data_IF_679683949177
#
_entry.id   IF_679683949177
#
_cell.length_a   1.000
_cell.length_b   1.000
_cell.length_c   1.000
_cell.angle_alpha   90.00
_cell.angle_beta   90.00
_cell.angle_gamma   90.00
#
_symmetry.space_group_name_H-M   'P 1'
#
loop_
_entity.id
_entity.type
_entity.pdbx_description
1 polymer ?
#
# COMPACT_ATOMS: atom_id res chain seq x y z
N UNK A 1 -25.24 -8.39 6.50
CA UNK A 1 -23.65 -8.24 5.72
C UNK A 1 -24.04 -7.28 4.77
N UNK A 2 -23.26 -6.38 4.53
CA UNK A 2 -23.91 -4.75 4.12
C UNK A 2 -23.19 -5.12 2.47
N UNK A 3 -24.73 -5.23 1.32
CA UNK A 3 -24.49 -5.63 0.05
C UNK A 3 -24.22 -4.48 -0.61
N UNK A 4 -23.37 -3.02 0.11
CA UNK A 4 -22.45 -2.12 -0.51
C UNK A 4 -21.32 -2.11 -0.91
N UNK A 5 -20.30 -3.07 0.24
CA UNK A 5 -19.66 -3.53 -0.02
C UNK A 5 -19.05 -4.13 -1.40
N UNK A 6 -19.66 -5.42 -1.78
CA UNK A 6 -19.75 -5.97 -2.73
C UNK A 6 -19.28 -5.13 -4.11
N UNK A 7 -20.38 -4.18 -4.21
CA UNK A 7 -20.52 -3.23 -5.43
C UNK A 7 -19.25 -2.46 -5.95
N UNK A 8 -18.30 -2.12 -4.55
CA UNK A 8 -17.15 -1.60 -5.09
C UNK A 8 -15.73 -2.33 -5.14
N UNK A 9 -15.76 -3.42 -4.95
CA UNK A 9 -14.86 -4.26 -5.61
C UNK A 9 -14.53 -4.76 -7.03
N UNK A 10 -13.83 -4.72 -7.79
CA UNK A 10 -13.95 -5.44 -9.22
C UNK A 10 -13.84 -7.61 -8.48
N UNK A 11 -14.95 -7.30 -9.48
CA UNK A 11 -15.84 -9.01 -9.73
C UNK A 11 -14.70 -10.31 -9.33
N UNK A 12 -13.67 -10.04 -10.24
CA UNK A 12 -12.36 -11.24 -10.06
C UNK A 12 -11.87 -11.44 -8.49
N UNK A 13 -11.40 -9.87 -8.13
CA UNK A 13 -10.98 -9.74 -7.02
C UNK A 13 -12.11 -10.45 -5.52
N UNK A 14 -13.28 -10.21 -5.86
CA UNK A 14 -14.10 -10.66 -4.67
C UNK A 14 -14.66 -11.87 -5.03
N UNK A 15 -14.22 -12.57 -6.46
CA UNK A 15 -14.27 -13.99 -6.26
C UNK A 15 -13.13 -14.38 -5.17
N UNK A 16 -12.04 -13.97 -5.37
CA UNK A 16 -10.87 -14.72 -5.01
C UNK A 16 -10.54 -14.24 -3.53
N UNK A 17 -10.64 -13.04 -3.49
CA UNK A 17 -10.81 -12.72 -2.20
C UNK A 17 -11.50 -12.25 -0.96
N UNK A 18 -13.16 -12.52 -1.35
CA UNK A 18 -13.81 -11.45 -1.22
C UNK A 18 -13.86 -10.32 0.01
N UNK A 19 -14.56 -10.96 1.12
CA UNK A 19 -13.96 -9.24 2.12
C UNK A 19 -12.29 -8.83 2.23
N UNK A 20 -11.89 -9.57 2.18
CA UNK A 20 -10.45 -9.33 2.18
C UNK A 20 -9.58 -8.25 1.41
N UNK A 21 -10.51 -7.82 -0.12
CA UNK A 21 -9.95 -7.20 -0.95
C UNK A 21 -10.69 -5.95 -0.26
N UNK A 22 -9.81 -4.65 -0.17
CA UNK A 22 -10.57 -3.21 0.05
C UNK A 22 -9.56 -2.41 -0.78
N UNK A 23 -10.38 -1.47 -0.69
CA UNK A 23 -9.21 0.00 -1.09
C UNK A 23 -8.24 0.12 -0.43
N UNK A 24 -6.87 0.79 -1.16
CA UNK A 24 -6.14 1.01 -0.68
C UNK A 24 -5.83 1.88 0.99
N UNK A 25 -7.32 3.08 0.85
CA UNK A 25 -7.38 3.82 1.62
C UNK A 25 -7.73 3.27 3.03
N UNK A 26 -8.33 1.96 2.84
CA UNK A 26 -8.88 1.40 3.77
C UNK A 26 -8.38 0.47 4.38
N UNK A 27 -7.94 -0.07 3.50
CA UNK A 27 -6.62 -1.17 4.10
C UNK A 27 -5.14 -0.43 4.75
N UNK A 28 -5.00 0.73 4.64
CA UNK A 28 -4.02 2.08 5.20
C UNK A 28 -4.93 2.06 6.44
N UNK A 29 -5.94 2.61 6.61
CA UNK A 29 -7.09 3.01 7.89
C UNK A 29 -6.83 1.61 8.80
N UNK A 30 -6.91 -0.22 8.15
CA UNK A 30 -6.94 -0.83 9.37
C UNK A 30 -5.82 -0.98 9.65
N UNK A 31 -4.69 -1.04 8.80
CA UNK A 31 -3.32 -1.44 9.12
C UNK A 31 -2.91 -0.10 10.69
N UNK A 32 -3.85 0.99 10.43
CA UNK A 32 -3.00 1.75 11.78
C UNK A 32 -3.68 1.22 12.38
N UNK A 33 -2.80 1.13 13.42
CA UNK A 33 -3.26 0.67 15.27
C UNK A 33 -4.06 1.84 15.88
N UNK A 34 -5.31 1.19 16.28
CA UNK A 34 -6.32 1.94 16.93
C UNK A 34 -5.71 2.75 18.27
N UNK A 35 -6.27 4.05 18.41
CA UNK A 35 -5.54 4.75 19.32
C UNK A 35 -5.75 4.14 20.51
N UNK A 36 -4.87 3.64 21.46
CA UNK A 36 -4.31 3.91 23.17
C UNK A 36 -3.67 5.56 22.81
N UNK A 37 -4.08 6.31 23.04
CA UNK A 37 -3.65 7.38 23.33
C UNK A 37 -2.37 7.89 24.09
N UNK A 38 -2.07 7.06 24.49
CA UNK A 38 -0.98 7.15 25.51
C UNK A 38 0.63 6.50 24.80
N UNK A 39 0.44 6.01 23.49
CA UNK A 39 1.54 5.37 23.29
C UNK A 39 2.06 5.95 21.71
N UNK A 40 1.92 7.01 21.13
CA UNK A 40 2.14 7.98 19.90
C UNK A 40 3.34 8.68 20.28
N UNK A 41 4.13 8.31 19.53
CA UNK A 41 5.61 9.16 19.87
C UNK A 41 5.66 10.26 19.31
N UNK A 42 4.16 11.08 18.72
CA UNK A 42 4.16 12.17 18.40
C UNK A 42 3.82 13.09 19.65
N UNK A 43 3.39 12.81 20.64
CA UNK A 43 2.97 13.15 21.95
C UNK A 43 1.98 13.89 21.89
N UNK A 44 1.19 13.83 20.28
CA UNK A 44 0.22 15.01 20.67
C UNK A 44 0.46 16.85 19.63
N UNK A 45 1.79 16.61 19.85
CA UNK A 45 2.61 17.72 18.65
C UNK A 45 2.43 17.89 18.00
N UNK A 46 2.28 16.56 16.99
CA UNK A 46 2.33 16.27 15.62
C UNK A 46 1.32 15.79 14.61
N UNK A 47 0.37 16.56 13.56
CA UNK A 47 -0.94 15.65 13.25
C UNK A 47 -0.13 14.62 12.26
N UNK A 48 0.13 13.65 13.39
CA UNK A 48 0.79 12.01 12.46
C UNK A 48 -0.62 11.33 12.30
N UNK A 49 -0.03 10.50 11.32
CA UNK A 49 -1.30 9.47 10.98
C UNK A 49 -2.17 8.82 11.65
N UNK A 50 -1.32 7.96 12.71
CA UNK A 50 -1.45 7.56 13.93
C UNK A 50 -2.52 8.20 14.75
N UNK A 51 -2.36 9.50 14.72
CA UNK A 51 -3.18 10.74 16.01
C UNK A 51 -4.32 10.71 15.30
N UNK A 52 -4.47 10.63 13.70
CA UNK A 52 -5.88 11.09 12.90
C UNK A 52 -6.38 10.76 11.74
N UNK A 53 -6.11 9.75 11.29
CA UNK A 53 -5.92 8.70 10.02
C UNK A 53 -6.31 8.81 8.87
N UNK A 54 -8.09 9.36 9.07
CA UNK A 54 -9.16 9.86 8.54
C UNK A 54 -8.42 11.01 7.19
N UNK A 55 -8.43 12.04 8.26
CA UNK A 55 -8.33 13.62 7.89
C UNK A 55 -6.76 14.11 7.40
N UNK A 56 -6.11 12.68 7.43
CA UNK A 56 -4.61 13.19 7.05
C UNK A 56 -4.48 12.10 6.25
N UNK A 57 -4.71 11.10 6.10
CA UNK A 57 -5.18 10.56 4.81
C UNK A 57 -5.18 10.96 3.54
N UNK A 58 -6.61 12.01 3.63
CA UNK A 58 -7.39 12.54 2.62
C UNK A 58 -7.65 14.18 3.27
N UNK A 59 -6.89 14.87 1.92
CA UNK A 59 -7.15 16.24 1.90
C UNK A 59 -7.81 17.11 1.56
N UNK A 60 -8.81 18.27 1.65
CA UNK A 60 -9.33 18.96 0.45
C UNK A 60 -8.77 19.40 -1.09
N UNK A 61 -7.48 19.47 -0.91
CA UNK A 61 -6.26 20.02 -1.88
C UNK A 61 -5.72 18.51 -2.35
N UNK A 62 -5.81 17.61 -1.84
CA UNK A 62 -5.20 16.19 -2.65
C UNK A 62 -5.43 16.15 -4.05
N UNK A 63 -4.73 15.73 -4.75
CA UNK A 63 -4.73 15.52 -6.24
C UNK A 63 -5.46 14.97 -6.93
N UNK A 64 -6.25 14.61 -8.14
CA UNK A 64 -7.43 14.11 -8.52
C UNK A 64 -6.77 12.30 -8.48
N UNK A 65 -5.49 12.05 -9.42
CA UNK A 65 -4.81 10.98 -8.97
C UNK A 65 -4.59 10.21 -7.83
N UNK A 66 -4.23 10.59 -7.11
CA UNK A 66 -4.40 10.49 -5.68
C UNK A 66 -5.16 9.80 -5.12
N UNK A 67 -6.59 10.55 -5.22
CA UNK A 67 -7.67 10.67 -4.85
C UNK A 67 -7.86 8.79 -5.02
N UNK A 68 -8.13 9.23 -6.49
CA UNK A 68 -8.16 7.86 -7.57
C UNK A 68 -7.13 6.41 -6.80
N UNK A 69 -5.89 6.71 -6.41
CA UNK A 69 -5.00 5.38 -6.08
C UNK A 69 -5.69 5.09 -4.62
N UNK A 70 -6.03 6.15 -3.75
CA UNK A 70 -6.62 5.31 -2.92
C UNK A 70 -8.11 4.51 -3.02
N UNK A 71 -8.96 5.09 -3.63
CA UNK A 71 -10.16 4.78 -3.51
C UNK A 71 -9.71 3.71 -4.72
N UNK A 72 -9.15 3.15 -5.56
CA UNK A 72 -9.64 2.32 -6.78
C UNK A 72 -8.55 1.33 -7.16
N UNK A 73 -7.17 1.84 -6.62
CA UNK A 73 -6.29 0.82 -6.47
C UNK A 73 -7.00 -0.41 -4.76
N UNK A 74 -7.02 -1.39 -5.10
CA UNK A 74 -7.49 -2.91 -4.15
C UNK A 74 -6.26 -3.19 -3.67
N UNK A 75 -6.15 -3.69 -2.50
CA UNK A 75 -5.37 -4.30 -1.80
C UNK A 75 -5.98 -5.17 -1.13
N UNK A 76 -5.10 -6.76 -0.87
CA UNK A 76 -5.18 -7.30 -0.03
C UNK A 76 -3.98 -7.99 0.57
N UNK A 77 -4.29 -7.81 2.27
CA UNK A 77 -2.92 -8.45 2.48
C UNK A 77 -2.70 -9.58 3.21
N UNK A 78 -1.64 -10.23 3.23
CA UNK A 78 -1.23 -11.50 3.01
C UNK A 78 -1.50 -12.52 4.55
N UNK A 79 -2.16 -13.71 4.58
CA UNK A 79 -2.53 -14.00 5.45
C UNK A 79 -0.94 -14.61 6.33
N UNK A 80 -0.46 -14.70 5.77
CA UNK A 80 1.07 -14.95 6.64
C UNK A 80 1.49 -13.20 6.72
N UNK A 81 1.17 -12.58 6.68
CA UNK A 81 1.76 -10.94 6.66
C UNK A 81 1.89 -10.81 8.72
N UNK A 82 3.24 -10.78 8.91
CA UNK A 82 3.50 -10.15 10.45
C UNK A 82 1.81 -9.18 10.61
N UNK A 83 1.89 -9.13 11.81
CA UNK A 83 0.72 -8.23 12.26
C UNK A 83 1.53 -6.62 12.30
N UNK A 84 0.90 -5.51 11.49
CA UNK A 84 1.62 -3.87 11.67
C UNK A 84 1.49 -3.77 13.15
N UNK A 85 2.30 -3.60 13.80
CA UNK A 85 2.14 -3.24 15.62
C UNK A 85 2.68 -1.75 15.57
N UNK A 86 3.16 -1.39 15.39
CA UNK A 86 3.46 -0.11 15.27
C UNK A 86 3.87 1.11 14.34
N UNK A 87 3.02 2.25 14.67
CA UNK A 87 3.41 3.11 13.20
C UNK A 87 4.38 4.19 13.36
N UNK A 88 5.48 4.08 12.35
CA UNK A 88 6.19 5.35 12.17
C UNK A 88 6.66 5.96 10.99
N UNK A 89 5.86 7.51 11.29
CA UNK A 89 5.89 8.44 10.42
C UNK A 89 7.30 9.15 9.72
N UNK A 90 8.56 8.13 10.25
CA UNK A 90 9.74 8.78 9.55
C UNK A 90 10.20 8.44 8.11
N UNK A 91 10.41 9.38 7.71
CA UNK A 91 10.64 9.62 6.11
C UNK A 91 11.83 9.38 5.63
N UNK A 92 13.08 8.27 6.03
CA UNK A 92 14.27 8.50 6.16
C UNK A 92 15.37 8.52 4.55
N UNK A 93 14.06 8.04 3.67
CA UNK A 93 14.19 7.33 2.53
C UNK A 93 13.10 8.26 1.42
N UNK A 94 13.85 8.23 0.45
CA UNK A 94 13.36 8.55 -0.92
C UNK A 94 12.09 7.31 -1.31
N UNK A 95 10.81 7.18 -2.14
CA UNK A 95 9.84 6.40 -2.23
C UNK A 95 10.77 5.34 -3.42
N UNK A 96 11.68 5.56 -4.05
CA UNK A 96 11.99 4.69 -4.32
C UNK A 96 13.34 3.77 -3.71
N UNK A 97 14.22 4.72 -3.60
CA UNK A 97 14.72 3.85 -2.56
C UNK A 97 14.08 2.78 -1.43
N UNK A 98 12.43 3.40 -1.16
CA UNK A 98 12.00 2.50 -0.53
C UNK A 98 11.63 1.50 -1.08
N UNK A 99 10.75 1.77 -2.47
CA UNK A 99 10.61 0.60 -3.26
C UNK A 99 11.56 -0.49 -3.85
N UNK A 100 13.13 0.04 -4.29
CA UNK A 100 14.47 -1.21 -4.25
C UNK A 100 14.38 -1.51 -3.36
N UNK A 101 14.92 -1.54 -2.09
CA UNK A 101 15.04 -1.83 -1.32
C UNK A 101 14.42 -3.25 -0.62
N UNK A 102 13.00 -2.55 -1.08
CA UNK A 102 12.08 -4.01 -0.99
C UNK A 102 11.56 -4.99 -1.78
N UNK A 103 11.89 -4.53 -3.10
CA UNK A 103 12.33 -6.04 -4.23
C UNK A 103 14.00 -6.35 -3.52
N UNK A 104 14.68 -5.78 -3.24
CA UNK A 104 15.86 -6.19 -2.83
C UNK A 104 15.43 -7.31 -1.74
N UNK A 105 15.03 -7.02 -0.77
CA UNK A 105 13.80 -7.60 0.18
C UNK A 105 13.54 -8.88 0.39
N UNK A 106 12.63 -8.48 -1.15
CA UNK A 106 12.13 -9.77 -1.10
C UNK A 106 12.63 -10.89 -2.22
N UNK A 107 13.45 -10.39 -2.92
CA UNK A 107 13.98 -11.57 -3.84
C UNK A 107 15.15 -11.78 -2.73
N UNK A 108 15.74 -11.73 -1.35
CA UNK A 108 16.28 -12.44 -0.77
C UNK A 108 15.52 -13.36 0.17
N UNK A 109 14.47 -12.83 0.41
CA UNK A 109 13.71 -13.63 1.24
C UNK A 109 12.99 -14.98 0.67
N UNK A 110 12.23 -15.12 -0.20
CA UNK A 110 11.74 -16.07 -1.20
C UNK A 110 12.41 -16.56 -1.99
N UNK A 111 11.95 -17.73 -1.14
CA UNK A 111 12.66 -19.48 -2.28
C UNK A 111 11.24 -20.07 -3.27
N UNK A 112 10.18 -19.45 -3.13
CA UNK A 112 8.93 -20.60 -3.68
C UNK A 112 8.07 -20.42 -4.37
N UNK A 113 8.25 -18.47 -4.48
CA UNK A 113 6.96 -17.69 -5.41
C UNK A 113 7.65 -16.53 -5.64
N UNK A 114 7.95 -15.76 -6.50
CA UNK A 114 8.46 -14.66 -6.24
C UNK A 114 7.35 -13.48 -6.37
N UNK A 115 7.29 -12.62 -5.65
CA UNK A 115 6.44 -11.71 -5.61
C UNK A 115 6.40 -10.85 -6.80
N UNK A 116 5.30 -10.09 -7.59
CA UNK A 116 5.08 -9.46 -8.63
C UNK A 116 6.01 -8.28 -8.63
N UNK A 117 6.24 -8.01 -7.59
CA UNK A 117 6.93 -6.57 -7.49
C UNK A 117 8.30 -7.07 -7.86
N UNK A 118 8.87 -7.80 -7.86
CA UNK A 118 10.12 -8.51 -8.68
C UNK A 118 10.33 -8.82 -9.55
N UNK A 119 9.02 -8.93 -10.95
CA UNK A 119 9.32 -9.68 -12.29
C UNK A 119 9.78 -7.97 -13.04
N UNK A 120 10.65 -8.76 -13.59
CA UNK A 120 11.21 -8.17 -14.67
C UNK A 120 12.11 -6.73 -13.94
N UNK A 121 12.92 -6.85 -13.21
CA UNK A 121 13.47 -6.19 -12.17
C UNK A 121 14.81 -6.27 -12.31
N UNK A 122 15.33 -5.31 -13.23
CA UNK A 122 16.69 -5.06 -13.24
C UNK A 122 17.55 -4.36 -12.42
N UNK A 123 19.07 -5.10 -11.84
CA UNK A 123 19.62 -4.98 -10.79
C UNK A 123 20.52 -3.73 -10.59
N UNK A 124 21.08 -4.05 -11.96
CA UNK A 124 21.89 -3.35 -12.33
C UNK A 124 21.89 -1.62 -12.32
N UNK A 125 20.45 -1.45 -12.92
CA UNK A 125 19.85 -0.10 -13.47
C UNK A 125 18.66 0.15 -12.63
N UNK A 126 18.67 -1.00 -11.38
CA UNK A 126 16.94 -0.51 -10.21
C UNK A 126 16.25 -0.49 -10.86
N UNK A 127 15.75 -1.02 -12.04
CA UNK A 127 14.45 -0.55 -13.27
C UNK A 127 13.45 -1.70 -13.35
N UNK A 128 12.20 -1.04 -13.36
CA UNK A 128 10.99 -2.22 -13.81
C UNK A 128 9.93 -1.25 -14.22
N UNK A 129 8.98 -1.85 -15.43
CA UNK A 129 7.72 -1.12 -15.42
C UNK A 129 7.08 -0.85 -13.97
N UNK A 130 6.91 -1.37 -13.30
CA UNK A 130 6.49 -1.95 -11.60
C UNK A 130 6.56 -1.09 -11.20
N UNK A 131 8.60 -0.72 -11.23
CA UNK A 131 9.11 0.81 -10.19
C UNK A 131 8.83 1.84 -10.49
N UNK A 132 8.60 1.86 -12.13
CA UNK A 132 7.77 3.33 -12.62
C UNK A 132 6.00 3.43 -12.42
N UNK A 133 5.52 2.71 -12.26
CA UNK A 133 4.27 2.76 -11.36
C UNK A 133 4.13 2.73 -10.37
N UNK A 134 4.70 2.62 -9.18
CA UNK A 134 4.86 2.64 -8.13
C UNK A 134 5.77 3.58 -7.58
N UNK A 135 6.21 4.36 -8.99
CA UNK A 135 6.74 5.79 -8.61
C UNK A 135 6.31 6.92 -8.90
N UNK A 136 5.22 6.85 -9.65
CA UNK A 136 4.55 7.98 -9.74
C UNK A 136 3.83 9.46 -8.69
N UNK A 137 3.64 10.12 -9.14
CA UNK A 137 3.35 11.38 -8.34
C UNK A 137 2.25 11.09 -7.54
N UNK A 138 1.29 10.43 -7.27
CA UNK A 138 0.12 9.56 -6.35
C UNK A 138 0.90 8.95 -5.11
N UNK A 139 1.52 7.99 -5.50
CA UNK A 139 2.44 7.09 -4.95
C UNK A 139 3.79 7.88 -3.96
N UNK A 140 3.96 9.07 -4.94
CA UNK A 140 4.86 9.95 -3.58
C UNK A 140 4.41 10.62 -2.49
N UNK A 141 3.34 11.42 -2.65
CA UNK A 141 2.49 11.63 -2.13
C UNK A 141 1.65 11.23 -0.74
N UNK A 142 1.27 9.38 -1.40
CA UNK A 142 0.88 8.64 -0.52
C UNK A 142 1.95 8.27 0.59
N UNK A 143 3.20 7.83 -0.04
CA UNK A 143 4.39 7.66 0.81
C UNK A 143 4.73 9.01 1.98
N UNK A 144 5.20 10.04 1.25
CA UNK A 144 4.87 11.66 2.02
C UNK A 144 4.26 11.44 3.21
N UNK A 145 2.80 10.85 3.05
CA UNK A 145 1.60 10.47 4.25
C UNK A 145 1.87 9.72 4.89
N UNK A 146 2.10 8.61 4.70
CA UNK A 146 2.45 7.34 5.63
C UNK A 146 3.74 6.76 6.51
N UNK A 147 4.66 7.57 4.87
CA UNK A 147 6.31 6.86 6.30
C UNK A 147 6.76 5.87 5.37
N UNK A 148 7.97 5.57 5.99
CA UNK A 148 8.67 4.26 4.91
C UNK A 148 8.21 3.36 5.36
N UNK A 149 8.17 2.99 6.81
CA UNK A 149 7.88 1.43 7.43
C UNK A 149 6.42 1.11 6.96
N UNK A 150 5.42 2.06 6.70
CA UNK A 150 4.06 1.41 6.11
C UNK A 150 4.16 1.40 4.53
N UNK A 151 4.89 2.31 3.95
CA UNK A 151 5.01 1.88 2.70
C UNK A 151 5.87 0.58 2.50
N UNK A 152 6.69 -0.26 2.84
CA UNK A 152 7.63 -1.05 3.12
C UNK A 152 6.67 -2.19 3.77
N UNK A 153 6.36 -2.26 4.48
CA UNK A 153 4.59 -3.26 4.87
C UNK A 153 3.92 -3.36 3.14
N UNK A 154 2.95 -2.29 3.11
CA UNK A 154 2.24 -2.45 1.79
C UNK A 154 2.96 -3.24 0.51
N UNK A 155 4.04 -2.89 0.17
CA UNK A 155 4.92 -3.58 -0.97
C UNK A 155 5.28 -5.08 -0.04
N UNK A 156 5.59 -5.37 0.50
CA UNK A 156 6.22 -6.39 0.92
C UNK A 156 5.14 -7.42 1.29
N UNK A 157 3.83 -7.39 1.98
CA UNK A 157 3.07 -8.22 2.71
C UNK A 157 1.61 -7.79 1.98
N UNK A 158 1.98 -7.47 1.20
CA UNK A 158 0.36 -7.25 0.83
C UNK A 158 0.19 -7.99 -1.40
N UNK A 159 -0.94 -8.21 -1.45
CA UNK A 159 -1.44 -8.13 -3.49
C UNK A 159 -1.64 -6.33 -3.16
N UNK A 160 -0.92 -5.65 -4.38
CA UNK A 160 -1.80 -4.50 -4.94
C UNK A 160 -2.23 -4.88 -6.27
N UNK A 161 -3.05 -4.31 -6.38
CA UNK A 161 -4.01 -3.82 -7.66
C UNK A 161 -4.09 -2.70 -8.20
N UNK A 162 -3.31 -2.05 -9.47
CA UNK A 162 -3.84 -0.96 -9.36
C UNK A 162 -5.04 -0.96 -10.49
N UNK A 163 -5.73 0.43 -10.08
CA UNK A 163 -6.68 0.25 -11.41
C UNK A 163 -5.97 0.36 -12.64
N UNK A 164 -6.81 0.35 -13.92
CA UNK A 164 -6.68 0.61 -15.46
C UNK A 164 -7.69 0.44 -16.35
N UNK A 165 -7.58 1.21 -17.66
CA UNK A 165 -8.69 1.90 -18.69
C UNK A 165 -9.55 0.10 -18.60
N UNK A 166 -11.00 0.63 -18.42
CA UNK A 166 -12.15 -0.56 -18.68
C UNK A 166 -12.09 -1.40 -17.52
N UNK A 167 -12.05 -0.50 -16.28
CA UNK A 167 -12.52 -1.46 -15.27
C UNK A 167 -11.47 -2.66 -15.02
N UNK A 168 -10.38 -2.86 -15.65
CA UNK A 168 -9.01 -3.53 -15.69
C UNK A 168 -8.25 -3.25 -14.54
N UNK A 169 -7.25 -4.40 -13.75
CA UNK A 169 -6.47 -4.47 -12.71
C UNK A 169 -5.14 -4.85 -12.85
N UNK A 170 -4.14 -3.94 -12.73
CA UNK A 170 -2.74 -5.04 -13.09
C UNK A 170 -1.95 -5.26 -11.94
N UNK A 171 -1.84 -6.17 -11.70
CA UNK A 171 -0.90 -6.42 -9.91
C UNK A 171 0.14 -5.99 -10.05
N UNK A 172 0.70 -5.34 -9.01
CA UNK A 172 2.17 -4.65 -8.93
C UNK A 172 2.83 -5.33 -7.92
N UNK A 173 2.20 -5.63 -6.46
CA UNK A 173 2.76 -6.81 -5.83
C UNK A 173 1.84 -7.71 -5.74
N UNK A 174 2.24 -8.53 -4.60
CA UNK A 174 2.46 -9.91 -3.57
C UNK A 174 2.35 -11.23 -4.81
N UNK A 175 1.64 -12.66 -4.60
CA UNK A 175 1.71 -13.48 -5.15
C UNK A 175 1.39 -13.40 -6.43
N UNK A 176 1.82 -13.81 -7.45
CA UNK A 176 0.43 -13.62 -8.89
C UNK A 176 -0.49 -14.76 -9.06
N UNK A 177 -1.92 -14.22 -9.49
CA UNK A 177 -3.02 -14.82 -9.69
C UNK A 177 -3.36 -14.35 -10.50
#
# INVERSE_FOLDING_TARGET
MSTEKRRRVPEVLWKLFHGRARTLGDTILSLIPPKTSAKCICAGRNRCLGCNASSLLISRNDPVDYLELLNQCFVVVSDNAPPFSFYDPSRRWSLNEVVWRSIEMTITEQSSGSNVISSGYDQLYRSSDTIELLTLPAWKLLHKKIGDALMVYLLKSTSIFLPLSHNKHHQVAGFPI
#
